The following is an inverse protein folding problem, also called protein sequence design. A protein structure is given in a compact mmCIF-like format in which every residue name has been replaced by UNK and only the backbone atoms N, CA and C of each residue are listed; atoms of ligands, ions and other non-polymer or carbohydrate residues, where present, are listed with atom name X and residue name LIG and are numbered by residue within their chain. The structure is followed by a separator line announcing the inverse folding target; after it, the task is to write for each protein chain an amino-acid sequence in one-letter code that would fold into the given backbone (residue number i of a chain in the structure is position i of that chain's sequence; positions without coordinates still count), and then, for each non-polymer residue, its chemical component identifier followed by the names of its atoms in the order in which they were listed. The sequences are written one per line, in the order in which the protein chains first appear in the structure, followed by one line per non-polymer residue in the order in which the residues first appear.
data_IF_889445509561
#
_entry.id   IF_889445509561
#
_cell.length_a   1.000
_cell.length_b   1.000
_cell.length_c   1.000
_cell.angle_alpha   90.00
_cell.angle_beta   90.00
_cell.angle_gamma   90.00
#
_symmetry.space_group_name_H-M   'P 1'
#
loop_
_entity.id
_entity.type
_entity.pdbx_description
1 polymer ?
#
# COMPACT_ATOMS: atom_id res chain seq x y z
N UNK A 1 -1.34 -11.33 -10.56
CA UNK A 1 -0.52 -11.14 -9.01
C UNK A 1 -1.18 -9.64 -8.74
N UNK A 2 -1.75 -9.53 -8.02
CA UNK A 2 -1.93 -8.36 -8.50
C UNK A 2 -1.41 -7.24 -6.77
N UNK A 3 -1.68 -6.08 -7.32
CA UNK A 3 -0.44 -4.80 -6.17
C UNK A 3 -0.24 -5.45 -4.61
N UNK A 4 -1.68 -6.16 -4.31
CA UNK A 4 -1.88 -6.15 -2.90
C UNK A 4 -1.22 -7.67 -2.42
N UNK A 5 -1.07 -8.20 -3.32
CA UNK A 5 -0.96 -9.37 -3.09
C UNK A 5 1.22 -9.45 -3.15
N UNK A 6 1.64 -8.67 -3.83
CA UNK A 6 2.93 -8.10 -3.69
C UNK A 6 3.69 -7.80 -2.45
N UNK A 7 2.57 -6.19 -2.40
CA UNK A 7 2.86 -5.25 -0.77
C UNK A 7 2.50 -6.68 0.39
N UNK A 8 1.75 -7.63 -0.03
CA UNK A 8 1.74 -8.37 1.62
C UNK A 8 3.01 -9.78 1.63
N UNK A 9 3.02 -10.02 0.33
CA UNK A 9 4.22 -10.42 0.47
C UNK A 9 5.85 -9.74 0.78
N UNK A 10 5.92 -8.38 0.54
CA UNK A 10 6.84 -7.78 1.19
C UNK A 10 6.95 -7.32 2.43
N UNK A 11 5.97 -7.00 2.92
CA UNK A 11 5.83 -6.57 4.49
C UNK A 11 5.19 -7.98 5.06
N UNK A 12 5.58 -9.45 5.05
CA UNK A 12 5.45 -10.57 5.27
C UNK A 12 4.05 -10.62 6.16
N UNK A 13 3.13 -10.43 5.56
CA UNK A 13 1.66 -10.36 6.29
C UNK A 13 0.94 -11.44 6.12
N UNK A 14 0.55 -11.70 7.09
CA UNK A 14 0.18 -13.15 7.66
C UNK A 14 -1.18 -13.49 6.58
N UNK A 15 -2.14 -12.54 6.21
CA UNK A 15 -3.26 -12.36 5.76
C UNK A 15 -3.58 -11.27 5.15
N UNK A 16 -3.78 -10.95 4.03
CA UNK A 16 -3.98 -9.81 3.00
C UNK A 16 -4.66 -8.30 3.92
N UNK A 17 -5.87 -8.97 4.88
CA UNK A 17 -6.52 -8.26 5.63
C UNK A 17 -5.72 -7.58 6.60
N UNK A 18 -4.91 -8.04 7.56
CA UNK A 18 -3.58 -7.31 7.92
C UNK A 18 -3.07 -6.18 7.17
N UNK A 19 -2.89 -5.44 6.11
CA UNK A 19 -2.63 -4.25 5.55
C UNK A 19 -3.09 -3.20 5.90
N UNK A 20 -4.21 -3.61 6.39
CA UNK A 20 -5.55 -2.37 7.06
C UNK A 20 -5.05 -2.17 8.43
N UNK A 21 -4.35 -2.89 8.75
CA UNK A 21 -3.65 -2.89 10.38
C UNK A 21 -2.35 -2.34 10.84
N UNK A 22 -1.16 -3.09 9.83
CA UNK A 22 0.03 -2.79 9.95
C UNK A 22 0.25 -1.30 9.57
N UNK A 23 1.57 -1.17 10.68
CA UNK A 23 2.63 -0.07 10.49
C UNK A 23 3.54 -0.58 10.00
N UNK A 24 4.44 0.20 8.97
CA UNK A 24 5.40 -0.08 8.14
C UNK A 24 6.72 0.44 9.10
N UNK A 25 8.29 -0.10 8.96
CA UNK A 25 9.35 1.25 9.10
C UNK A 25 9.61 1.57 7.61
N UNK A 26 10.05 2.41 7.55
CA UNK A 26 11.55 3.10 7.31
C UNK A 26 11.90 2.40 5.54
N UNK A 27 12.50 1.17 6.70
CA UNK A 27 13.18 -0.14 5.47
C UNK A 27 12.47 -0.71 4.70
N UNK A 28 11.17 -1.22 5.37
CA UNK A 28 9.80 -1.70 4.66
C UNK A 28 9.59 -0.62 3.37
N UNK A 29 9.36 0.58 3.85
CA UNK A 29 9.15 1.64 2.78
C UNK A 29 9.62 1.92 1.28
N UNK A 30 11.25 1.19 2.07
CA UNK A 30 12.15 1.58 0.76
C UNK A 30 12.19 0.31 0.40
N UNK A 31 11.75 -1.05 0.85
CA UNK A 31 11.37 -2.07 0.04
C UNK A 31 10.61 -2.20 -1.09
N UNK A 32 8.93 -1.56 -0.43
CA UNK A 32 8.19 -0.64 -1.54
C UNK A 32 8.30 -0.22 -2.50
N UNK A 33 9.37 0.50 -2.27
CA UNK A 33 9.72 1.85 -3.57
C UNK A 33 10.64 1.02 -4.39
N UNK A 34 10.83 -0.21 -3.93
CA UNK A 34 12.29 -0.61 -5.08
C UNK A 34 11.33 -1.63 -5.95
N UNK A 35 9.59 -1.88 -5.81
CA UNK A 35 8.87 -2.40 -6.20
C UNK A 35 8.87 -1.73 -7.31
N UNK A 36 9.07 -2.84 -9.07
CA UNK A 36 8.84 -2.42 -10.07
C UNK A 36 7.76 -2.75 -10.87
N UNK A 37 7.04 -1.90 -11.64
CA UNK A 37 5.53 -1.83 -12.21
C UNK A 37 5.59 -2.78 -13.44
N UNK A 38 6.03 -3.38 -13.53
CA UNK A 38 6.16 -4.54 -14.98
C UNK A 38 5.25 -5.18 -15.58
N UNK A 39 4.07 -5.20 -13.95
CA UNK A 39 3.20 -6.30 -14.45
C UNK A 39 1.95 -5.54 -13.97
N UNK A 40 1.71 -4.72 -13.60
CA UNK A 40 0.58 -3.85 -12.71
C UNK A 40 0.24 -2.96 -13.70
N UNK A 41 -1.38 -3.18 -14.04
CA UNK A 41 -2.20 -2.15 -14.51
C UNK A 41 -2.92 -1.29 -13.47
N UNK A 42 -3.29 0.57 -14.21
CA UNK A 42 -3.95 1.03 -13.37
C UNK A 42 -4.93 0.64 -12.83
N UNK A 43 -5.70 -0.26 -13.09
CA UNK A 43 -6.92 -0.90 -12.28
C UNK A 43 -6.40 -1.25 -10.98
N UNK A 44 -5.53 -2.32 -11.13
CA UNK A 44 -4.94 -2.95 -10.08
C UNK A 44 -4.05 -1.85 -8.87
N UNK A 45 -3.72 -1.08 -9.09
CA UNK A 45 -3.09 0.54 -8.47
C UNK A 45 -4.38 1.02 -8.00
N UNK A 46 -5.65 1.14 -8.42
CA UNK A 46 -6.73 1.86 -8.47
C UNK A 46 -6.99 1.07 -7.10
N UNK A 47 -7.30 -0.19 -7.35
CA UNK A 47 -7.95 -1.01 -6.17
C UNK A 47 -7.22 -1.41 -4.54
N UNK A 48 -5.50 -1.31 -5.07
CA UNK A 48 -4.75 -1.70 -3.98
C UNK A 48 -4.45 -0.41 -3.05
N UNK A 49 -5.02 1.57 -3.82
CA UNK A 49 -5.16 2.43 -3.15
C UNK A 49 -6.43 2.61 -2.09
N UNK A 50 -7.64 2.11 -2.89
CA UNK A 50 -8.98 1.88 -2.23
C UNK A 50 -9.09 1.23 -1.15
N UNK A 51 -7.92 0.02 -1.17
CA UNK A 51 -8.25 -0.80 -0.15
C UNK A 51 -7.42 -0.65 1.01
N UNK A 52 -6.06 -0.51 0.82
CA UNK A 52 -5.27 0.17 2.18
C UNK A 52 -5.76 1.25 2.55
N UNK A 53 -5.95 2.07 1.73
CA UNK A 53 -6.04 3.75 2.60
C UNK A 53 -7.92 4.23 2.82
N UNK A 54 -8.66 2.95 2.25
CA UNK A 54 -10.42 2.97 2.67
C UNK A 54 -10.58 4.07 2.01
N UNK A 55 -10.20 4.90 1.31
CA UNK A 55 -10.46 6.04 0.54
C UNK A 55 -10.25 6.01 -1.19
N UNK A 56 -11.23 6.31 -2.04
CA UNK A 56 -11.33 6.25 -3.45
C UNK A 56 -10.39 7.47 -3.71
N UNK A 57 -9.24 7.29 -2.94
CA UNK A 57 -7.87 8.21 -3.94
C UNK A 57 -7.88 7.77 -5.20
N UNK A 58 -8.31 8.93 -6.20
CA UNK A 58 -7.37 8.42 -8.04
C UNK A 58 -6.15 8.54 -8.08
N UNK A 59 -5.79 7.37 -8.27
CA UNK A 59 -4.28 7.46 -8.98
C UNK A 59 -3.91 7.54 -10.43
N UNK A 60 -3.07 8.07 -10.63
CA UNK A 60 -3.11 8.14 -12.20
C UNK A 60 -1.84 7.39 -13.27
N UNK A 61 -0.67 6.79 -11.74
CA UNK A 61 0.17 5.59 -11.90
C UNK A 61 0.41 4.80 -11.14
N UNK A 62 0.91 4.30 -11.26
CA UNK A 62 1.87 3.04 -10.41
C UNK A 62 2.95 3.57 -9.68
N UNK A 63 3.41 4.68 -9.89
CA UNK A 63 4.02 5.53 -8.54
C UNK A 63 3.28 6.42 -7.89
N UNK A 64 2.52 7.26 -8.63
CA UNK A 64 1.54 7.48 -7.36
C UNK A 64 0.73 7.02 -6.03
N UNK A 65 0.08 5.72 -6.98
CA UNK A 65 -0.35 4.78 -6.18
C UNK A 65 0.22 4.70 -4.98
N UNK A 66 1.88 3.52 -5.25
CA UNK A 66 2.88 3.72 -4.11
C UNK A 66 3.34 4.02 -3.32
N UNK A 67 3.48 5.63 -3.80
CA UNK A 67 3.34 6.63 -2.55
C UNK A 67 2.41 6.79 -1.65
N UNK A 68 1.20 7.10 -2.26
CA UNK A 68 -0.14 6.88 -1.13
C UNK A 68 -0.07 6.09 -0.47
N UNK A 69 0.20 4.72 -1.04
CA UNK A 69 -0.08 3.38 -0.33
C UNK A 69 1.44 3.56 0.57
N UNK A 70 2.40 3.99 0.79
CA UNK A 70 3.28 4.01 1.46
C UNK A 70 3.44 4.90 2.96
N UNK A 71 2.94 6.23 2.15
CA UNK A 71 2.15 7.28 2.87
C UNK A 71 1.44 6.72 3.85
N UNK A 72 0.15 5.81 3.60
CA UNK A 72 -0.61 5.49 4.69
C UNK A 72 -0.13 5.01 5.62
N UNK A 73 0.69 3.62 5.25
CA UNK A 73 0.88 3.25 6.43
C UNK A 73 1.99 3.27 7.08
N UNK A 74 3.07 4.72 6.04
CA UNK A 74 3.96 5.21 7.24
C UNK A 74 3.19 6.36 8.38
N UNK A 75 2.08 6.43 8.30
CA UNK A 75 1.19 7.33 9.54
C UNK A 75 1.18 7.01 10.43
N UNK A 76 2.04 7.37 11.31
CA UNK A 76 1.25 7.61 12.93
C UNK A 76 0.44 8.03 13.33
N UNK A 77 -0.51 7.12 13.35
CA UNK A 77 -2.50 7.74 13.62
C UNK A 77 -2.06 9.00 14.21
N UNK A 78 -3.09 9.70 14.04
CA UNK A 78 -3.51 11.04 14.79
C UNK A 78 -4.13 10.29 15.85
N UNK A 79 -4.19 9.65 17.00
CA UNK A 79 -4.92 9.76 18.27
C UNK A 79 -5.93 10.18 17.70
N UNK A 80 -6.68 9.24 17.47
CA UNK A 80 -8.74 9.82 18.34
C UNK A 80 -9.38 8.84 18.49
N UNK A 81 -8.96 7.57 19.36
CA UNK A 81 -9.40 6.90 20.41
C UNK A 81 -10.51 8.21 20.77
N UNK A 82 -11.56 8.10 20.46
CA UNK A 82 -12.90 8.17 21.66
C UNK A 82 -14.34 8.23 20.78
#
# INVERSE_FOLDING_TARGET
MDLLESISSILHCQYMSDLHYIKITHGQADQLRQLEDNHFTLSDCQDAVCYICGDDVPCTSFQEAKQVIIQQLLREEPETRQ
#
